data_IF_125489015412
#
_entry.id   IF_125489015412
#
_cell.length_a   1.000
_cell.length_b   1.000
_cell.length_c   1.000
_cell.angle_alpha   90.00
_cell.angle_beta   90.00
_cell.angle_gamma   90.00
#
_symmetry.space_group_name_H-M   'P 1'
#
loop_
_entity.id
_entity.type
_entity.pdbx_description
1 polymer ?
#
# COMPACT_ATOMS: atom_id res chain seq x y z
N UNK A 1 -28.89 5.12 5.65
CA UNK A 1 -29.70 4.34 4.81
C UNK A 1 -29.96 4.83 3.41
N UNK A 2 -31.07 5.94 4.17
CA UNK A 2 -31.64 6.72 2.97
C UNK A 2 -30.72 7.57 2.04
N UNK A 3 -29.59 7.94 2.52
CA UNK A 3 -28.92 9.40 1.99
C UNK A 3 -27.52 8.43 0.89
N UNK A 4 -27.48 6.77 0.48
CA UNK A 4 -26.83 6.32 -0.52
C UNK A 4 -27.19 6.37 -1.53
N UNK A 5 -28.79 6.11 -1.68
CA UNK A 5 -29.46 5.82 -2.81
C UNK A 5 -29.64 7.03 -3.72
N UNK A 6 -29.85 8.06 -3.18
CA UNK A 6 -30.19 9.45 -3.92
C UNK A 6 -28.50 10.20 -4.41
N UNK A 7 -27.49 9.63 -3.43
CA UNK A 7 -26.46 10.13 -3.87
C UNK A 7 -25.84 9.28 -5.12
N UNK A 8 -26.08 7.83 -5.30
CA UNK A 8 -25.85 6.99 -6.56
C UNK A 8 -26.71 7.42 -7.65
N UNK A 9 -27.71 8.10 -7.34
CA UNK A 9 -28.85 8.10 -9.00
C UNK A 9 -28.21 9.57 -9.54
N UNK A 10 -27.92 10.60 -7.65
CA UNK A 10 -27.22 12.08 -8.83
C UNK A 10 -26.28 11.53 -9.33
N UNK A 11 -25.33 10.58 -9.02
CA UNK A 11 -23.60 10.19 -9.39
C UNK A 11 -24.33 9.64 -10.93
N UNK A 12 -24.89 8.74 -11.24
CA UNK A 12 -25.17 8.13 -12.46
C UNK A 12 -25.92 8.86 -13.47
N UNK A 13 -26.05 10.28 -13.21
CA UNK A 13 -26.74 11.05 -14.37
C UNK A 13 -25.67 12.48 -14.80
N UNK A 14 -24.08 11.82 -14.03
CA UNK A 14 -23.14 13.03 -14.36
C UNK A 14 -21.75 12.21 -14.44
N UNK A 15 -22.20 10.98 -14.76
CA UNK A 15 -20.78 9.92 -15.58
C UNK A 15 -20.19 10.98 -16.18
N UNK A 16 -20.38 12.12 -16.89
CA UNK A 16 -19.08 12.82 -17.26
C UNK A 16 -18.64 14.01 -17.26
N UNK A 17 -18.35 14.17 -15.53
CA UNK A 17 -17.56 15.03 -15.30
C UNK A 17 -17.31 14.36 -13.75
N UNK A 18 -16.00 13.83 -14.86
CA UNK A 18 -14.46 13.65 -13.58
C UNK A 18 -14.29 14.35 -12.53
N UNK A 19 -13.99 16.21 -12.85
CA UNK A 19 -14.22 16.80 -11.60
C UNK A 19 -14.84 16.90 -10.59
N UNK A 20 -16.32 16.05 -10.79
CA UNK A 20 -17.20 16.35 -9.77
C UNK A 20 -17.10 15.02 -8.60
N UNK A 21 -16.32 14.17 -8.98
CA UNK A 21 -16.48 12.81 -8.27
C UNK A 21 -14.95 13.17 -7.56
N UNK A 22 -14.27 13.68 -7.32
CA UNK A 22 -12.81 13.80 -6.83
C UNK A 22 -13.36 14.87 -5.90
N UNK A 23 -13.99 16.10 -6.43
CA UNK A 23 -14.84 17.17 -5.40
C UNK A 23 -15.49 16.90 -4.15
N UNK A 24 -16.37 15.75 -4.94
CA UNK A 24 -17.32 15.25 -3.86
C UNK A 24 -16.43 14.67 -2.61
N UNK A 25 -15.30 13.37 -3.32
CA UNK A 25 -14.30 12.90 -2.00
C UNK A 25 -13.71 14.04 -1.06
N UNK A 26 -13.39 14.47 -1.86
CA UNK A 26 -12.35 15.76 -0.88
C UNK A 26 -13.13 16.56 -0.31
N UNK A 27 -14.59 16.84 -0.49
CA UNK A 27 -15.77 17.47 0.34
C UNK A 27 -15.90 16.37 1.50
N UNK A 28 -16.31 15.03 1.45
CA UNK A 28 -16.47 13.89 2.76
C UNK A 28 -14.79 14.49 3.42
N UNK A 29 -14.27 14.14 2.84
CA UNK A 29 -12.60 14.29 3.40
C UNK A 29 -11.97 15.45 4.47
N UNK A 30 -12.98 16.43 4.13
CA UNK A 30 -12.99 17.83 5.38
C UNK A 30 -13.47 17.22 6.66
N UNK A 31 -14.37 16.17 6.79
CA UNK A 31 -14.50 16.14 7.60
C UNK A 31 -13.96 14.76 8.79
N UNK A 32 -13.14 15.08 9.39
CA UNK A 32 -11.92 14.92 9.93
C UNK A 32 -12.79 13.23 10.32
N UNK A 33 -12.33 12.38 10.23
CA UNK A 33 -13.00 10.53 10.72
C UNK A 33 -12.21 11.20 12.31
N UNK A 34 -13.09 11.17 13.18
CA UNK A 34 -12.56 10.89 14.54
C UNK A 34 -11.84 9.93 14.91
N UNK A 35 -11.24 9.63 15.37
CA UNK A 35 -10.23 8.10 15.46
C UNK A 35 -10.63 7.71 16.21
N UNK A 36 -11.78 6.51 16.68
CA UNK A 36 -12.41 5.91 17.49
C UNK A 36 -11.60 4.52 17.27
N UNK A 37 -10.83 3.60 18.32
CA UNK A 37 -10.54 2.72 18.61
C UNK A 37 -11.84 2.09 18.77
N UNK A 38 -11.95 0.65 18.46
CA UNK A 38 -13.04 -0.33 18.37
C UNK A 38 -14.04 -0.84 17.07
N UNK A 39 -15.09 -0.77 17.20
CA UNK A 39 -15.87 -1.51 15.99
C UNK A 39 -16.21 -0.36 15.30
N UNK A 40 -15.19 0.51 15.18
CA UNK A 40 -15.36 1.67 13.79
C UNK A 40 -13.80 1.75 13.17
N UNK A 41 -13.21 0.30 13.51
CA UNK A 41 -11.75 0.53 12.46
C UNK A 41 -11.84 0.05 11.20
N UNK A 42 -13.03 -0.79 11.03
CA UNK A 42 -13.05 -1.09 9.74
C UNK A 42 -13.76 0.08 8.58
N UNK A 43 -13.94 1.37 9.43
CA UNK A 43 -14.81 2.58 8.90
C UNK A 43 -13.68 3.35 8.90
N UNK A 44 -12.75 3.70 9.81
CA UNK A 44 -11.51 4.42 9.55
C UNK A 44 -10.84 4.88 8.29
N UNK A 45 -10.63 3.86 7.37
CA UNK A 45 -10.15 4.23 5.91
C UNK A 45 -11.01 4.95 4.99
N UNK A 46 -12.21 5.11 4.69
CA UNK A 46 -13.14 6.07 4.24
C UNK A 46 -13.37 5.04 3.08
N UNK A 47 -14.29 5.65 1.95
CA UNK A 47 -14.68 5.62 0.58
C UNK A 47 -13.05 4.72 0.26
N UNK A 48 -12.83 3.46 -0.07
CA UNK A 48 -12.09 2.51 -1.04
C UNK A 48 -12.11 1.54 -1.66
N UNK A 49 -13.03 2.05 -2.73
CA UNK A 49 -13.68 1.02 -3.68
C UNK A 49 -13.24 0.18 -4.46
N UNK A 50 -11.86 0.74 -5.06
CA UNK A 50 -10.38 -0.02 -5.92
C UNK A 50 -9.58 -0.78 -4.99
N UNK A 51 -9.33 -0.18 -3.47
CA UNK A 51 -8.57 -0.45 -3.15
C UNK A 51 -9.19 -2.10 -2.46
N UNK A 52 -10.63 -2.09 -1.76
CA UNK A 52 -11.73 -3.20 -1.81
C UNK A 52 -11.58 -4.09 -2.56
N UNK A 53 -11.43 -3.44 -4.16
CA UNK A 53 -11.78 -4.62 -5.36
C UNK A 53 -9.93 -5.31 -5.69
N UNK A 54 -9.15 -4.60 -6.03
CA UNK A 54 -7.82 -5.09 -6.17
C UNK A 54 -6.82 -4.90 -5.28
N UNK A 55 -7.29 -5.02 -3.80
CA UNK A 55 -5.85 -5.27 -2.66
C UNK A 55 -6.45 -6.12 -1.96
N UNK A 56 -5.66 -6.52 -1.25
CA UNK A 56 -6.27 -7.66 0.21
C UNK A 56 -6.14 -6.53 1.08
N UNK A 57 -6.71 -6.47 1.80
CA UNK A 57 -6.53 -5.86 3.59
C UNK A 57 -6.25 -6.51 4.63
N UNK A 58 -4.52 -6.91 4.45
CA UNK A 58 -3.98 -7.47 5.36
C UNK A 58 -4.31 -7.10 7.06
N UNK A 59 -4.86 -6.14 7.43
CA UNK A 59 -5.37 -5.68 8.29
C UNK A 59 -6.38 -6.59 9.04
N UNK A 60 -7.51 -6.60 7.96
CA UNK A 60 -8.51 -7.05 8.65
C UNK A 60 -8.24 -8.66 8.50
N UNK A 61 -7.28 -9.40 7.63
CA UNK A 61 -7.09 -10.81 7.66
C UNK A 61 -6.44 -10.97 9.23
N UNK A 62 -5.37 -10.30 9.52
CA UNK A 62 -4.55 -10.81 10.38
C UNK A 62 -5.31 -10.55 11.89
N UNK A 63 -6.66 -9.16 12.25
CA UNK A 63 -7.16 -9.02 13.03
C UNK A 63 -8.36 -10.78 13.20
N UNK A 64 -8.53 -11.39 12.19
CA UNK A 64 -9.59 -11.97 12.01
C UNK A 64 -8.97 -13.50 12.72
N UNK A 65 -7.81 -13.61 12.84
CA UNK A 65 -6.72 -15.03 13.99
C UNK A 65 -6.58 -15.59 12.63
N UNK A 66 -6.77 -15.03 11.13
CA UNK A 66 -6.52 -16.36 10.10
C UNK A 66 -4.71 -16.17 9.91
N UNK A 67 -3.94 -15.62 10.72
CA UNK A 67 -2.55 -16.33 10.51
C UNK A 67 -1.88 -15.80 11.68
N UNK A 68 -1.41 -16.64 12.43
CA UNK A 68 -0.77 -16.33 13.74
C UNK A 68 0.87 -15.87 13.31
N UNK A 69 1.45 -14.81 13.52
CA UNK A 69 2.51 -14.53 12.35
C UNK A 69 3.71 -14.60 13.66
N UNK A 70 4.71 -15.36 13.86
CA UNK A 70 5.81 -15.62 14.37
C UNK A 70 6.33 -13.98 14.46
N UNK A 71 6.16 -13.31 15.03
CA UNK A 71 7.02 -11.55 15.21
C UNK A 71 8.25 -11.72 15.70
N UNK A 72 8.40 -12.82 16.14
CA UNK A 72 10.20 -12.71 16.54
C UNK A 72 11.26 -13.25 15.26
N UNK A 73 10.70 -13.80 14.35
CA UNK A 73 11.71 -13.99 13.05
C UNK A 73 12.37 -12.65 12.58
N UNK A 74 11.35 -11.41 12.39
CA UNK A 74 11.88 -10.24 11.81
C UNK A 74 12.10 -8.99 12.53
N UNK A 75 11.98 -9.00 13.88
CA UNK A 75 12.05 -8.32 14.88
C UNK A 75 12.96 -6.79 14.37
N UNK A 76 13.70 -6.79 13.76
CA UNK A 76 14.62 -6.21 13.48
C UNK A 76 14.57 -5.55 12.26
N UNK A 77 13.91 -5.67 10.97
CA UNK A 77 12.87 -5.20 10.18
C UNK A 77 11.97 -4.55 10.12
N UNK A 78 10.62 -5.21 10.85
CA UNK A 78 10.18 -4.32 11.88
C UNK A 78 10.14 -3.42 12.30
N UNK A 79 11.31 -3.28 13.41
CA UNK A 79 11.73 -1.93 14.03
C UNK A 79 12.37 -1.20 13.26
N UNK A 80 12.95 -1.02 12.07
CA UNK A 80 12.98 -0.21 10.48
C UNK A 80 12.43 0.50 10.19
N UNK A 81 11.33 -0.49 10.04
CA UNK A 81 9.46 -0.19 9.15
C UNK A 81 9.35 1.16 10.38
N UNK A 82 9.23 0.59 11.64
CA UNK A 82 8.58 1.56 12.87
C UNK A 82 9.38 3.20 12.28
N UNK A 83 10.70 3.39 12.60
CA UNK A 83 11.47 4.27 12.63
C UNK A 83 11.57 4.97 10.89
N UNK A 84 11.26 4.45 9.57
CA UNK A 84 10.92 5.06 8.80
C UNK A 84 9.98 6.13 8.70
N UNK A 85 8.54 4.88 8.66
CA UNK A 85 7.01 5.50 9.14
C UNK A 85 7.18 6.48 9.94
N UNK A 86 7.66 6.84 10.78
CA UNK A 86 7.68 7.50 12.25
C UNK A 86 8.43 8.67 12.07
N UNK A 87 9.34 9.03 11.32
CA UNK A 87 10.44 9.69 10.90
C UNK A 87 9.48 11.10 9.81
N UNK A 88 9.89 12.17 9.94
CA UNK A 88 8.90 13.22 8.83
C UNK A 88 9.50 12.64 7.73
N UNK A 89 10.63 11.91 7.04
CA UNK A 89 10.80 12.12 5.94
C UNK A 89 9.96 11.07 5.04
N UNK A 90 10.80 10.47 3.81
CA UNK A 90 10.09 9.77 2.49
C UNK A 90 9.58 8.52 3.33
N UNK A 91 8.17 8.17 3.22
CA UNK A 91 7.46 7.62 3.88
C UNK A 91 6.78 6.41 2.81
N UNK A 92 8.01 5.86 2.14
CA UNK A 92 8.25 4.47 1.36
C UNK A 92 9.47 3.38 1.95
N UNK A 93 9.17 2.36 1.88
CA UNK A 93 10.21 0.94 2.38
C UNK A 93 10.07 -0.07 0.82
N UNK A 94 11.24 -0.40 0.79
CA UNK A 94 11.19 -1.71 -0.11
C UNK A 94 11.63 -2.61 0.64
N UNK A 95 11.17 -3.78 1.06
CA UNK A 95 11.23 -5.28 1.36
C UNK A 95 12.28 -5.83 0.69
N UNK A 96 13.85 -5.90 0.30
CA UNK A 96 14.23 -6.81 -0.92
C UNK A 96 14.83 -8.03 -0.19
N UNK A 97 14.82 -9.26 -1.30
CA UNK A 97 14.79 -10.48 -0.18
C UNK A 97 14.67 -11.76 -1.57
N UNK A 98 15.43 -12.60 -1.35
CA UNK A 98 15.17 -14.07 -2.24
C UNK A 98 13.57 -14.46 -2.18
N UNK A 99 13.26 -15.13 -3.35
CA UNK A 99 11.25 -15.67 -3.08
C UNK A 99 11.98 -16.57 -2.01
N UNK A 100 10.27 -16.57 -1.35
CA UNK A 100 10.26 -17.19 -0.06
C UNK A 100 10.98 -16.74 1.48
N UNK A 101 11.70 -15.48 1.60
CA UNK A 101 12.48 -14.89 2.08
C UNK A 101 11.46 -14.51 3.30
N UNK A 102 10.14 -14.36 2.90
CA UNK A 102 9.03 -13.87 4.08
C UNK A 102 9.27 -12.97 4.19
N UNK A 103 8.77 -12.13 2.94
CA UNK A 103 8.33 -10.57 2.60
C UNK A 103 7.27 -10.18 2.88
N UNK A 104 6.42 -11.40 2.71
CA UNK A 104 5.28 -10.69 2.64
C UNK A 104 4.57 -11.12 4.26
N UNK A 105 5.14 -12.49 4.95
CA UNK A 105 5.08 -12.25 6.36
C UNK A 105 5.47 -11.29 7.12
N UNK A 106 6.74 -10.30 6.74
CA UNK A 106 7.36 -9.04 7.42
C UNK A 106 5.92 -8.22 7.18
N UNK A 107 4.88 -8.05 5.99
CA UNK A 107 4.08 -7.41 5.87
C UNK A 107 2.75 -7.60 6.58
N UNK A 108 2.62 -8.91 6.92
CA UNK A 108 1.67 -9.22 7.35
C UNK A 108 2.41 -8.83 9.14
N UNK A 109 3.17 -9.26 9.54
CA UNK A 109 3.75 -9.21 11.26
C UNK A 109 3.20 -7.33 11.42
N UNK A 110 3.78 -6.57 10.31
CA UNK A 110 3.86 -5.17 10.53
C UNK A 110 2.02 -4.72 10.87
N UNK A 111 1.17 -5.18 9.84
CA UNK A 111 0.24 -5.37 9.39
C UNK A 111 -0.30 -5.39 11.52
N UNK A 112 -0.30 -6.50 11.75
CA UNK A 112 -0.37 -7.26 13.29
C UNK A 112 -0.05 -6.38 14.53
N UNK A 113 0.90 -5.46 14.20
CA UNK A 113 1.37 -4.57 14.91
C UNK A 113 0.98 -3.28 15.33
N UNK A 114 0.54 -2.79 14.20
CA UNK A 114 0.01 -1.56 14.12
C UNK A 114 -1.65 -1.65 15.05
N UNK A 115 -2.60 -2.81 14.69
CA UNK A 115 -3.36 -3.47 15.35
C UNK A 115 -3.45 -3.29 16.70
N UNK A 116 -2.64 -4.37 16.97
CA UNK A 116 -2.70 -4.36 18.54
C UNK A 116 -2.02 -2.88 19.33
N UNK A 117 -1.14 -2.38 18.54
CA UNK A 117 -1.05 -1.36 19.89
C UNK A 117 0.34 -1.41 20.17
N UNK A 118 1.23 -2.66 20.15
CA UNK A 118 2.23 -2.96 20.51
C UNK A 118 3.30 -1.64 21.29
N UNK A 119 3.78 -1.89 21.95
CA UNK A 119 4.79 -0.74 22.91
C UNK A 119 6.21 -0.69 21.62
N UNK A 120 6.22 1.19 20.88
CA UNK A 120 6.48 1.74 20.59
C UNK A 120 6.44 1.75 19.33
N UNK A 121 5.25 1.39 18.62
CA UNK A 121 4.52 1.98 17.43
C UNK A 121 3.83 3.61 17.37
N UNK A 122 4.76 4.56 16.52
CA UNK A 122 4.19 5.79 17.14
C UNK A 122 2.81 5.79 16.87
N UNK A 123 2.05 6.99 17.11
CA UNK A 123 0.77 7.27 17.51
C UNK A 123 0.36 7.74 16.19
N UNK A 124 1.23 8.31 15.29
CA UNK A 124 0.77 8.04 13.62
C UNK A 124 0.79 7.07 13.15
N UNK A 125 1.05 6.29 13.18
CA UNK A 125 0.54 4.60 12.75
C UNK A 125 -0.77 4.15 13.46
N UNK A 126 -0.82 3.60 14.59
CA UNK A 126 -1.84 3.66 15.44
C UNK A 126 -3.03 3.10 14.30
N UNK A 127 -3.26 2.45 14.31
CA UNK A 127 -4.89 2.40 13.49
C UNK A 127 -4.90 2.24 12.08
N UNK A 128 -3.32 2.17 11.71
CA UNK A 128 -3.52 2.28 9.61
C UNK A 128 -3.81 1.32 8.92
N UNK A 129 -4.87 0.79 8.10
CA UNK A 129 -4.58 -0.08 7.84
C UNK A 129 -3.35 -0.37 6.60
N UNK A 130 -3.22 -1.65 6.15
CA UNK A 130 -2.52 -2.12 5.19
C UNK A 130 -2.84 -3.22 3.97
N UNK A 131 -2.71 -2.33 3.08
CA UNK A 131 -3.51 -2.77 1.55
C UNK A 131 -2.46 -3.35 0.95
N UNK A 132 -2.75 -4.95 0.57
CA UNK A 132 -1.88 -5.23 -0.10
C UNK A 132 -2.37 -5.80 -1.73
N UNK A 133 -1.50 -5.13 -2.69
CA UNK A 133 -1.49 -5.44 -4.21
C UNK A 133 -0.57 -5.80 -4.79
N UNK A 134 -1.37 -7.06 -5.65
CA UNK A 134 -0.29 -7.85 -5.89
C UNK A 134 0.08 -7.07 -7.71
N UNK A 135 1.09 -7.16 -8.09
CA UNK A 135 1.64 -6.36 -9.10
C UNK A 135 1.23 -7.57 -10.81
N UNK A 136 1.27 -8.59 -10.90
CA UNK A 136 0.87 -9.45 -11.73
C UNK A 136 -0.60 -9.50 -11.62
N UNK A 137 -1.15 -9.48 -10.78
CA UNK A 137 -2.88 -9.39 -10.42
C UNK A 137 -3.47 -8.46 -11.44
N UNK A 138 -2.94 -7.13 -11.04
CA UNK A 138 -2.78 -5.68 -11.82
C UNK A 138 -2.53 -5.95 -13.26
N UNK A 139 -1.59 -6.44 -13.52
CA UNK A 139 -1.75 -6.41 -14.92
C UNK A 139 -2.28 -7.27 -16.00
N UNK A 140 -2.38 -8.16 -15.27
CA UNK A 140 -3.39 -9.41 -15.95
C UNK A 140 -4.71 -8.93 -15.92
N UNK A 141 -5.21 -7.66 -15.26
CA UNK A 141 -6.76 -7.59 -15.53
C UNK A 141 -6.55 -6.30 -16.59
N UNK A 142 -5.55 -5.66 -16.51
CA UNK A 142 -5.54 -4.60 -17.54
C UNK A 142 -5.62 -5.11 -19.40
N UNK A 143 -6.49 -4.43 -20.06
CA UNK A 143 -6.34 -4.80 -21.56
C UNK A 143 -4.92 -4.37 -21.82
N UNK A 144 -4.24 -3.43 -21.55
CA UNK A 144 -2.67 -2.78 -21.72
C UNK A 144 -2.35 -1.69 -21.32
N UNK A 145 -1.05 -1.19 -21.31
CA UNK A 145 -0.11 0.10 -20.44
C UNK A 145 -1.07 0.93 -20.29
N UNK A 146 -1.58 1.72 -21.07
CA UNK A 146 -2.24 2.84 -20.95
C UNK A 146 -3.51 2.74 -19.75
N UNK A 147 -3.91 1.59 -20.14
CA UNK A 147 -5.49 0.97 -19.21
C UNK A 147 -4.54 0.90 -17.43
N UNK A 148 -3.54 0.45 -17.42
CA UNK A 148 -3.03 0.01 -16.36
C UNK A 148 -2.11 1.31 -15.67
N UNK A 149 -1.73 2.16 -16.49
CA UNK A 149 -1.64 3.14 -16.10
C UNK A 149 -2.50 4.26 -15.46
N UNK A 150 -3.74 4.17 -16.01
CA UNK A 150 -5.36 4.85 -15.34
C UNK A 150 -5.41 4.03 -13.98
N UNK A 151 -5.45 2.67 -13.84
CA UNK A 151 -5.63 2.14 -12.98
C UNK A 151 -5.05 2.38 -11.36
N UNK A 152 -3.82 2.28 -11.75
CA UNK A 152 -2.79 2.36 -10.50
C UNK A 152 -3.01 3.66 -10.80
N UNK A 153 -3.10 4.48 -11.21
CA UNK A 153 -3.10 6.16 -10.82
C UNK A 153 -4.22 6.30 -9.95
N UNK A 154 -5.73 5.83 -10.52
CA UNK A 154 -6.69 5.56 -9.39
C UNK A 154 -6.54 5.26 -8.15
N UNK A 155 -5.69 4.09 -8.02
CA UNK A 155 -5.39 3.35 -6.81
C UNK A 155 -4.84 3.91 -5.89
N UNK A 156 -3.88 4.96 -6.55
CA UNK A 156 -2.84 5.72 -5.33
C UNK A 156 -3.09 7.08 -5.00
N UNK A 157 -4.28 7.46 -6.02
CA UNK A 157 -5.12 8.99 -5.53
C UNK A 157 -6.31 8.06 -4.61
N UNK A 158 -6.88 7.09 -4.65
CA UNK A 158 -7.70 6.92 -3.59
C UNK A 158 -6.64 6.64 -1.91
N UNK A 159 -5.83 5.50 -2.10
CA UNK A 159 -4.85 5.58 -1.17
C UNK A 159 -4.36 7.01 -0.66
N UNK A 160 -3.96 7.51 -1.16
CA UNK A 160 -3.47 9.12 -1.00
C UNK A 160 -4.58 9.91 -0.10
N UNK A 161 -5.83 9.68 -0.71
CA UNK A 161 -6.85 10.41 -0.13
C UNK A 161 -7.57 9.90 1.11
N UNK A 162 -7.45 8.45 0.99
CA UNK A 162 -7.76 7.58 2.86
C UNK A 162 -6.77 8.09 4.22
N UNK A 163 -5.53 8.58 3.54
CA UNK A 163 -4.58 9.10 4.83
C UNK A 163 -4.96 7.75 6.15
N UNK A 164 -5.28 6.97 6.35
CA UNK A 164 -5.24 5.50 7.21
C UNK A 164 -4.46 4.48 6.39
N UNK A 165 -4.10 4.21 4.90
CA UNK A 165 -4.07 3.58 4.19
C UNK A 165 -2.27 3.16 4.02
N UNK A 166 -1.68 2.17 4.61
CA UNK A 166 -0.49 2.13 3.99
C UNK A 166 -0.49 1.18 2.50
N UNK A 167 0.39 1.52 1.68
CA UNK A 167 -0.24 0.58 0.70
C UNK A 167 0.46 -0.42 0.09
N UNK A 168 0.80 -1.62 -0.04
CA UNK A 168 2.25 -2.48 -0.06
C UNK A 168 1.80 -2.96 -1.83
N UNK A 169 3.00 -2.76 -2.27
CA UNK A 169 2.84 -3.55 -3.76
C UNK A 169 3.66 -4.88 -3.45
N UNK A 170 3.11 -5.77 -3.94
CA UNK A 170 3.92 -6.99 -3.84
C UNK A 170 4.13 -7.06 -5.31
N UNK A 171 5.53 -7.67 -5.48
CA UNK A 171 6.01 -8.11 -6.48
C UNK A 171 6.63 -6.85 -7.30
N UNK A 172 6.88 -5.66 -6.92
CA UNK A 172 6.80 -4.23 -7.51
C UNK A 172 7.56 -4.70 -8.59
N UNK A 173 8.98 -5.14 -8.96
CA UNK A 173 10.13 -5.67 -9.73
C UNK A 173 9.10 -5.19 -10.99
N UNK A 174 7.51 -5.88 -10.92
CA UNK A 174 7.10 -6.03 -12.41
C UNK A 174 6.44 -4.13 -12.76
N UNK A 175 6.71 -3.53 -12.34
CA UNK A 175 5.67 -2.21 -12.43
C UNK A 175 7.37 -1.09 -12.99
N UNK A 176 8.46 -2.07 -12.69
CA UNK A 176 10.03 -1.59 -13.53
C UNK A 176 10.70 -1.56 -14.21
N UNK A 177 10.20 -2.90 -15.11
CA UNK A 177 11.02 -3.88 -15.68
C UNK A 177 10.14 -3.93 -17.19
N UNK A 178 10.31 -3.67 -18.45
CA UNK A 178 9.80 -4.16 -19.65
C UNK A 178 10.25 -5.61 -19.89
N UNK A 179 8.74 -6.52 -20.07
CA UNK A 179 8.99 -7.75 -20.83
C UNK A 179 7.41 -8.37 -20.57
N UNK A 180 7.61 -9.77 -20.98
CA UNK A 180 6.40 -10.70 -20.90
C UNK A 180 5.98 -10.72 -19.32
N UNK A 181 5.14 -9.92 -19.26
CA UNK A 181 4.37 -10.00 -17.38
C UNK A 181 4.60 -9.07 -16.90
N UNK A 182 5.54 -8.30 -17.62
CA UNK A 182 6.07 -6.46 -16.43
C UNK A 182 5.82 -5.44 -17.47
N UNK A 183 5.12 -4.50 -16.79
CA UNK A 183 4.90 -2.99 -17.29
C UNK A 183 5.78 -2.10 -16.82
N UNK A 184 6.69 -1.25 -17.23
CA UNK A 184 7.32 -0.24 -17.18
C UNK A 184 6.00 1.07 -16.35
N UNK A 185 6.04 1.24 -15.35
CA UNK A 185 5.10 2.30 -14.65
C UNK A 185 6.11 3.12 -14.11
N UNK A 186 7.43 3.07 -14.26
CA UNK A 186 8.27 4.30 -13.12
C UNK A 186 7.96 5.63 -13.38
N UNK A 187 6.96 6.36 -15.16
CA UNK A 187 6.73 7.64 -15.21
C UNK A 187 5.47 7.90 -14.05
N UNK A 188 4.91 6.80 -13.63
CA UNK A 188 3.86 7.03 -12.78
C UNK A 188 4.34 7.05 -11.32
N UNK A 189 4.78 6.06 -10.88
CA UNK A 189 5.52 5.86 -9.62
C UNK A 189 6.61 6.67 -8.79
N UNK A 190 7.58 6.91 -9.65
CA UNK A 190 8.70 7.56 -9.20
C UNK A 190 8.35 9.34 -8.68
N UNK A 191 7.62 10.05 -9.47
CA UNK A 191 6.91 11.24 -8.54
C UNK A 191 6.66 10.93 -7.28
N UNK A 192 5.25 9.93 -7.36
CA UNK A 192 4.90 9.28 -6.39
C UNK A 192 6.03 9.39 -4.64
N UNK A 193 6.75 8.15 -5.20
CA UNK A 193 8.10 7.82 -4.26
C UNK A 193 8.41 8.60 -3.74
N UNK A 194 8.96 9.24 -4.65
CA UNK A 194 10.31 10.97 -4.56
C UNK A 194 9.48 11.77 -3.52
N UNK A 195 8.10 12.11 -4.03
CA UNK A 195 7.60 13.11 -2.95
C UNK A 195 6.97 12.35 -1.48
N UNK A 196 7.21 11.00 -1.02
CA UNK A 196 7.08 10.16 0.37
C UNK A 196 6.02 11.23 0.29
N UNK A 197 5.03 11.40 0.43
CA UNK A 197 3.70 11.50 0.91
C UNK A 197 2.63 10.79 1.09
N UNK A 198 2.61 9.62 0.62
CA UNK A 198 1.91 7.76 0.60
C UNK A 198 2.79 7.04 1.49
N UNK A 199 2.41 6.24 2.42
CA UNK A 199 2.83 5.21 2.81
C UNK A 199 2.77 4.15 1.87
N UNK A 200 4.26 3.86 1.68
CA UNK A 200 4.18 2.93 0.78
C UNK A 200 5.27 1.63 1.14
N UNK A 201 4.69 0.30 0.97
CA UNK A 201 5.45 -0.77 1.03
C UNK A 201 5.90 -1.42 -0.59
N UNK A 202 7.22 -2.21 -1.01
CA UNK A 202 7.35 -2.20 -1.88
C UNK A 202 7.95 -3.77 -1.51
N UNK A 203 7.70 -4.88 -2.22
CA UNK A 203 8.49 -6.10 -1.88
C UNK A 203 8.60 -6.46 -3.43
N UNK A 204 9.91 -6.76 -3.30
CA UNK A 204 10.69 -6.74 -4.74
C UNK A 204 11.92 -8.00 -4.10
N UNK A 205 12.23 -8.59 -5.26
CA UNK A 205 13.22 -9.36 -5.31
C UNK A 205 15.06 -9.13 -5.66
N UNK A 206 15.72 -9.77 -4.68
CA UNK A 206 17.05 -8.93 -4.35
C UNK A 206 18.04 -8.71 -6.03
N UNK A 207 17.83 -9.84 -6.26
CA UNK A 207 18.31 -9.82 -7.70
C UNK A 207 17.97 -8.84 -8.81
N UNK A 208 16.47 -8.89 -8.98
CA UNK A 208 15.88 -8.01 -9.93
C UNK A 208 16.14 -6.21 -9.32
N UNK A 209 16.30 -6.03 -7.86
CA UNK A 209 16.02 -4.90 -7.65
C UNK A 209 17.30 -4.36 -7.76
N UNK A 210 18.77 -5.28 -7.30
CA UNK A 210 19.49 -5.01 -7.84
C UNK A 210 20.06 -4.53 -9.35
N UNK A 211 19.27 -5.34 -10.59
CA UNK A 211 19.62 -4.66 -12.10
C UNK A 211 18.39 -3.44 -12.09
N UNK A 212 17.83 -2.93 -11.71
CA UNK A 212 16.59 -2.12 -11.34
C UNK A 212 17.25 -0.84 -10.64
N UNK A 213 18.09 -0.98 -10.23
CA UNK A 213 19.11 0.25 -9.39
C UNK A 213 19.97 0.51 -10.33
N UNK A 214 20.91 -0.55 -11.13
CA UNK A 214 21.55 -0.53 -12.10
C UNK A 214 20.99 0.12 -13.31
N UNK A 215 20.10 0.21 -13.70
CA UNK A 215 18.88 0.87 -14.54
C UNK A 215 18.26 2.19 -14.51
N UNK A 216 18.21 2.04 -13.01
CA UNK A 216 17.34 3.43 -12.67
C UNK A 216 17.66 3.50 -11.15
N UNK A 217 18.69 4.41 -11.26
CA UNK A 217 19.06 5.24 -10.25
C UNK A 217 18.53 5.64 -9.51
N UNK A 218 17.46 6.91 -10.15
CA UNK A 218 17.02 7.89 -9.22
C UNK A 218 15.63 6.97 -8.61
N UNK A 219 15.53 5.75 -9.19
CA UNK A 219 14.49 5.03 -8.58
C UNK A 219 15.11 4.46 -6.95
N UNK A 220 16.19 3.79 -7.33
CA UNK A 220 17.03 3.51 -6.04
C UNK A 220 17.21 4.72 -4.89
N UNK A 221 17.54 5.79 -5.76
CA UNK A 221 17.97 6.75 -4.12
C UNK A 221 16.43 7.33 -3.49
N UNK A 222 15.16 7.05 -4.23
CA UNK A 222 13.57 7.36 -3.67
C UNK A 222 13.42 6.25 -3.29
N UNK A 223 13.79 5.42 -2.65
CA UNK A 223 13.47 4.52 -2.20
C UNK A 223 14.55 4.06 -0.82
N UNK A 224 13.48 3.64 0.57
CA UNK A 224 14.60 2.86 1.81
C UNK A 224 14.29 1.86 1.76
N UNK A 225 15.29 1.12 1.31
CA UNK A 225 15.77 -0.35 1.52
C UNK A 225 15.82 -1.13 2.90
N UNK A 226 14.78 -1.99 3.19
CA UNK A 226 15.33 -3.09 3.95
C UNK A 226 15.38 -4.35 3.46
N UNK A 227 16.81 -5.28 3.56
CA UNK A 227 17.09 -6.45 2.95
C UNK A 227 16.38 -7.62 4.55
N UNK A 228 15.35 -8.40 3.56
CA UNK A 228 14.85 -9.89 4.72
C UNK A 228 15.62 -10.90 4.15
N UNK A 229 16.94 -11.56 4.97
CA UNK A 229 16.63 -12.58 5.49
C UNK A 229 16.21 -13.69 5.32
N UNK A 230 16.25 -15.07 5.06
CA UNK A 230 15.24 -15.97 5.42
C UNK A 230 15.48 -16.32 6.29
N UNK A 231 14.65 -16.65 7.38
CA UNK A 231 14.69 -17.35 8.82
C UNK A 231 14.92 -18.38 8.65
N UNK A 232 16.38 -18.57 9.01
CA UNK A 232 17.27 -19.78 9.61
C UNK A 232 16.24 -20.43 10.60
N UNK A 233 15.48 -21.54 9.91
CA UNK A 233 15.05 -22.31 11.61
C UNK A 233 16.28 -22.80 11.81
N UNK A 234 16.19 -22.45 13.32
CA UNK A 234 16.88 -23.03 14.33
C UNK A 234 16.59 -24.20 15.46
#
# INVERSE_FOLDING_TARGET
>A
LKYTDDTYQAMDKEKQNRGYFVSFCIEQYKKKPLRTGGIARDWSFGYTPLLSRFAQNISVRVSGGAMATKLAAHEEALGQMLKIFGSGGRQNITLVGADGAGKSTVVSAFAEMLIDGHQGVPRSLLYQQVFMLDASSLISVAAGRGELENLVTMILNEAFLSKNVILCLDNAQLFFEEGVGSVDLSNVLLPILEAGNLRMILTMDDQRFLQISQMKPQLAHALNTIAIQPSTEA
#
